data_IF_575643338016
#
_entry.id   IF_575643338016
#
_cell.length_a   1.000
_cell.length_b   1.000
_cell.length_c   1.000
_cell.angle_alpha   90.00
_cell.angle_beta   90.00
_cell.angle_gamma   90.00
#
_symmetry.space_group_name_H-M   'P 1'
#
loop_
_entity.id
_entity.type
_entity.pdbx_description
1 polymer ?
#
# COMPACT_ATOMS: atom_id res chain seq x y z
N UNK A 1 -19.72 -19.03 -22.63
CA UNK A 1 -18.52 -19.61 -22.97
C UNK A 1 -17.15 -18.95 -22.49
N UNK A 2 -16.26 -19.82 -22.38
CA UNK A 2 -15.16 -18.89 -21.12
C UNK A 2 -14.11 -18.83 -22.19
N UNK A 3 -13.88 -17.60 -22.43
CA UNK A 3 -12.49 -16.98 -23.21
C UNK A 3 -11.28 -17.40 -22.64
N UNK A 4 -10.42 -18.03 -23.82
CA UNK A 4 -8.82 -18.32 -23.55
C UNK A 4 -8.36 -16.98 -24.19
N UNK A 5 -7.54 -16.43 -22.67
CA UNK A 5 -6.97 -15.18 -23.44
C UNK A 5 -5.43 -15.84 -23.82
N UNK A 6 -4.77 -15.31 -24.45
CA UNK A 6 -3.36 -15.97 -24.95
C UNK A 6 -2.09 -14.64 -24.46
N UNK A 7 -1.41 -15.15 -23.67
CA UNK A 7 -0.52 -14.18 -23.74
C UNK A 7 0.98 -14.39 -24.26
N UNK A 8 1.10 -13.49 -24.97
CA UNK A 8 2.33 -13.40 -25.71
C UNK A 8 3.78 -12.80 -25.26
N UNK A 9 4.08 -13.82 -24.67
CA UNK A 9 5.61 -13.31 -24.22
C UNK A 9 6.72 -13.33 -25.09
N UNK A 10 7.11 -12.12 -25.46
CA UNK A 10 8.21 -11.83 -26.26
C UNK A 10 9.74 -12.01 -25.59
N UNK A 11 10.55 -12.65 -26.93
CA UNK A 11 11.93 -13.24 -26.35
C UNK A 11 12.79 -12.16 -26.76
N UNK A 12 13.23 -11.63 -25.80
CA UNK A 12 14.43 -10.89 -26.02
C UNK A 12 15.79 -11.45 -26.71
N UNK A 13 16.25 -9.96 -27.86
CA UNK A 13 17.25 -9.90 -28.81
C UNK A 13 18.96 -9.36 -27.96
N UNK A 14 19.45 -10.69 -28.68
CA UNK A 14 20.66 -10.82 -28.03
C UNK A 14 21.78 -9.72 -28.61
N UNK A 15 21.03 -8.45 -28.75
CA UNK A 15 22.21 -7.19 -28.99
C UNK A 15 21.53 -6.13 -27.66
N UNK A 16 22.51 -5.41 -27.05
CA UNK A 16 22.88 -4.63 -25.92
C UNK A 16 21.85 -3.10 -26.42
N UNK A 17 20.82 -2.52 -27.22
CA UNK A 17 20.33 -1.79 -27.13
C UNK A 17 18.67 -2.02 -26.39
N UNK A 18 18.73 -1.47 -25.32
CA UNK A 18 17.54 -1.98 -24.27
C UNK A 18 16.72 -1.32 -24.94
N UNK A 19 15.83 -2.51 -25.61
CA UNK A 19 14.42 -2.24 -26.68
C UNK A 19 13.71 -1.98 -25.86
N UNK A 20 12.66 -0.73 -25.75
CA UNK A 20 11.93 -0.23 -24.61
C UNK A 20 10.42 -1.20 -25.58
N UNK A 21 9.94 -1.95 -24.70
CA UNK A 21 9.03 -2.72 -25.10
C UNK A 21 7.76 -1.92 -25.09
N UNK A 22 6.63 -2.23 -26.18
CA UNK A 22 5.31 -1.75 -26.16
C UNK A 22 4.66 -2.51 -25.45
N UNK A 23 3.92 -2.77 -24.07
CA UNK A 23 3.08 -3.61 -23.67
C UNK A 23 1.60 -3.22 -23.50
N UNK A 24 1.00 -4.10 -24.44
CA UNK A 24 -0.62 -4.21 -24.12
C UNK A 24 -1.05 -5.02 -23.22
N UNK A 25 -1.90 -4.22 -21.98
CA UNK A 25 -2.18 -5.05 -20.81
C UNK A 25 -3.46 -4.65 -20.40
N UNK A 26 -4.24 -5.57 -20.47
CA UNK A 26 -5.95 -5.45 -19.52
C UNK A 26 -5.86 -4.65 -18.41
N UNK A 27 -6.69 -3.58 -18.35
CA UNK A 27 -6.72 -2.93 -17.02
C UNK A 27 -8.17 -2.42 -16.93
N UNK A 28 -8.52 -2.50 -15.39
CA UNK A 28 -9.91 -2.29 -14.85
C UNK A 28 -9.91 -0.49 -15.48
N UNK A 29 -11.09 -0.36 -15.92
CA UNK A 29 -11.77 1.54 -16.40
C UNK A 29 -11.32 2.29 -15.03
N UNK A 30 -12.47 1.70 -14.19
CA UNK A 30 -12.10 3.16 -12.93
C UNK A 30 -10.59 3.01 -12.43
N UNK A 31 -9.77 1.89 -12.26
CA UNK A 31 -7.98 1.89 -11.93
C UNK A 31 -7.94 2.65 -13.08
N UNK A 32 -7.73 2.92 -14.44
CA UNK A 32 -7.38 3.40 -15.44
C UNK A 32 -7.71 5.03 -15.35
N UNK A 33 -8.69 5.54 -15.20
CA UNK A 33 -9.34 6.83 -15.02
C UNK A 33 -8.88 7.45 -13.43
N UNK A 34 -8.22 6.51 -12.82
CA UNK A 34 -7.80 6.99 -11.16
C UNK A 34 -6.12 7.18 -11.62
N UNK A 35 -5.66 6.53 -11.98
CA UNK A 35 -4.27 6.48 -12.64
C UNK A 35 -4.10 7.56 -13.49
N UNK A 36 -4.53 7.65 -14.62
CA UNK A 36 -4.98 9.20 -15.52
C UNK A 36 -4.92 10.45 -14.58
N UNK A 37 -6.31 10.34 -13.83
CA UNK A 37 -6.19 11.54 -12.79
C UNK A 37 -5.28 12.15 -12.61
N UNK A 38 -4.12 10.94 -11.18
CA UNK A 38 -3.38 11.07 -10.87
C UNK A 38 -1.71 11.38 -11.54
N UNK A 39 -1.61 11.08 -12.76
CA UNK A 39 -0.58 11.02 -13.71
C UNK A 39 -0.68 13.14 -14.06
N UNK A 40 -2.32 13.41 -14.55
CA UNK A 40 -2.42 14.63 -14.79
C UNK A 40 -1.82 15.70 -13.69
N UNK A 41 -2.31 15.24 -12.63
CA UNK A 41 -2.29 16.05 -11.52
C UNK A 41 -0.61 16.16 -11.01
N UNK A 42 0.34 15.00 -11.38
CA UNK A 42 1.90 14.92 -10.77
C UNK A 42 2.47 15.45 -12.17
N UNK A 43 1.77 15.71 -13.05
CA UNK A 43 2.88 16.07 -14.21
C UNK A 43 3.42 15.27 -15.15
N UNK A 44 3.19 13.97 -14.52
CA UNK A 44 3.87 12.52 -15.60
C UNK A 44 2.84 11.91 -16.62
N UNK A 45 3.98 11.47 -17.62
CA UNK A 45 3.18 10.36 -18.40
C UNK A 45 2.68 9.06 -17.48
N UNK A 46 1.73 8.94 -18.01
CA UNK A 46 0.97 7.35 -18.07
C UNK A 46 1.66 6.11 -18.15
N UNK A 47 2.98 6.30 -19.02
CA UNK A 47 3.54 5.20 -18.69
C UNK A 47 4.87 4.83 -17.61
N UNK A 48 5.31 6.46 -16.67
CA UNK A 48 5.83 6.54 -15.67
C UNK A 48 5.30 6.86 -14.35
N UNK A 49 3.41 6.17 -14.76
CA UNK A 49 2.82 6.01 -13.33
C UNK A 49 2.93 4.20 -13.29
N UNK A 50 2.82 4.07 -14.39
CA UNK A 50 2.77 1.89 -14.70
C UNK A 50 4.12 1.27 -14.58
N UNK A 51 5.30 1.89 -15.09
CA UNK A 51 6.60 1.65 -14.56
C UNK A 51 6.99 1.65 -13.14
N UNK A 52 6.50 3.16 -12.20
CA UNK A 52 6.94 3.04 -11.01
C UNK A 52 5.99 2.10 -10.37
N UNK A 53 4.58 2.19 -11.07
CA UNK A 53 3.96 0.60 -9.99
C UNK A 53 4.69 -0.76 -10.09
N UNK A 54 5.04 -1.31 -11.36
CA UNK A 54 5.79 -1.97 -11.43
C UNK A 54 6.58 -2.58 -10.76
N UNK A 55 8.00 -1.36 -10.76
CA UNK A 55 9.03 -1.23 -9.86
C UNK A 55 8.72 -1.64 -8.19
N UNK A 56 8.28 -0.90 -8.09
CA UNK A 56 7.63 -1.38 -6.75
C UNK A 56 6.82 -2.31 -5.82
N UNK A 57 5.86 -3.05 -7.19
CA UNK A 57 6.14 -4.42 -6.88
C UNK A 57 7.27 -5.28 -7.21
N UNK A 58 8.24 -4.97 -7.52
CA UNK A 58 9.37 -5.82 -8.02
C UNK A 58 10.31 -5.81 -6.98
N UNK A 59 10.22 -4.90 -6.22
CA UNK A 59 11.35 -3.91 -4.92
C UNK A 59 10.56 -4.44 -3.65
N UNK A 60 9.64 -4.58 -3.64
CA UNK A 60 8.65 -5.12 -2.42
C UNK A 60 9.16 -6.91 -2.71
N UNK A 61 9.86 -7.24 -1.63
CA UNK A 61 10.17 -8.21 -1.49
C UNK A 61 8.75 -8.94 -0.91
N UNK A 62 7.59 -9.69 -1.18
CA UNK A 62 6.38 -9.75 -0.99
C UNK A 62 6.40 -11.56 -0.08
N UNK A 63 7.61 -11.43 0.36
CA UNK A 63 7.57 -12.93 1.00
C UNK A 63 7.88 -12.05 2.79
N UNK A 64 8.29 -10.92 2.94
CA UNK A 64 8.77 -10.31 4.42
C UNK A 64 7.87 -8.86 4.95
N UNK A 65 6.65 -8.75 4.80
CA UNK A 65 5.98 -7.42 5.60
C UNK A 65 6.09 -8.28 6.98
N UNK A 66 7.37 -7.82 7.61
CA UNK A 66 7.17 -7.89 8.88
C UNK A 66 5.79 -7.66 10.03
N UNK A 67 5.71 -8.70 10.72
CA UNK A 67 4.57 -8.28 11.22
C UNK A 67 4.37 -7.12 12.00
N UNK A 68 2.82 -6.15 11.88
CA UNK A 68 2.89 -5.35 12.30
C UNK A 68 3.13 -5.59 13.99
N UNK A 69 3.96 -4.52 14.37
CA UNK A 69 4.34 -4.27 15.32
C UNK A 69 4.04 -3.53 15.91
N UNK A 70 3.03 -3.84 17.10
CA UNK A 70 2.39 -2.49 18.03
C UNK A 70 3.33 -1.59 18.79
N UNK A 71 3.25 -0.31 18.55
CA UNK A 71 4.50 0.33 19.32
C UNK A 71 4.18 0.28 21.13
N UNK A 72 4.81 0.17 21.78
CA UNK A 72 4.41 0.47 23.04
C UNK A 72 4.16 1.43 23.53
N UNK A 73 2.80 1.71 23.70
CA UNK A 73 1.85 2.34 24.63
C UNK A 73 0.91 2.37 25.47
N UNK A 74 1.89 1.43 26.78
CA UNK A 74 1.47 1.52 28.10
C UNK A 74 1.80 2.54 28.58
N UNK A 75 0.64 3.42 29.75
CA UNK A 75 0.97 4.22 30.33
C UNK A 75 1.12 3.49 31.79
N UNK A 76 1.96 4.45 33.15
CA UNK A 76 2.29 3.60 34.00
C UNK A 76 3.59 2.48 34.08
N UNK A 77 3.82 1.86 35.13
CA UNK A 77 4.88 0.69 35.19
C UNK A 77 3.84 -0.81 35.51
N UNK A 78 4.21 -1.95 34.62
CA UNK A 78 3.72 -3.15 35.04
C UNK A 78 4.12 -3.61 35.90
N UNK A 79 2.81 -3.92 36.80
CA UNK A 79 3.14 -3.96 38.72
C UNK A 79 2.48 -2.85 39.58
N UNK A 80 2.40 -2.15 39.16
CA UNK A 80 2.09 -0.88 39.46
C UNK A 80 0.22 -1.19 40.07
N UNK A 81 0.05 -0.34 41.05
CA UNK A 81 -1.39 -0.84 41.33
C UNK A 81 -2.31 0.56 40.40
N UNK A 82 -3.21 -0.15 39.90
CA UNK A 82 -3.93 0.05 39.21
C UNK A 82 -4.61 1.90 39.40
N UNK A 83 -4.64 2.86 38.99
CA UNK A 83 -5.06 4.08 39.66
C UNK A 83 -6.40 4.15 39.09
N UNK A 84 -6.81 3.58 38.07
CA UNK A 84 -8.70 3.72 37.85
C UNK A 84 -9.10 2.58 38.04
N UNK A 85 -8.11 1.44 39.26
CA UNK A 85 -9.30 0.75 39.51
C UNK A 85 -10.22 1.43 40.98
N UNK A 86 -11.46 0.56 40.43
CA UNK A 86 -12.14 1.01 41.41
C UNK A 86 -13.53 2.44 41.75
N UNK A 87 -12.58 3.06 39.95
CA UNK A 87 -13.54 4.21 39.42
C UNK A 87 -15.39 3.87 38.96
N UNK A 88 -15.76 4.22 38.58
CA UNK A 88 -16.93 4.08 37.80
C UNK A 88 -17.48 4.07 36.73
N UNK A 89 -17.71 3.88 35.57
CA UNK A 89 -17.56 3.80 34.00
C UNK A 89 -17.99 5.45 34.08
N UNK A 90 -18.56 6.50 34.88
CA UNK A 90 -18.51 7.83 34.64
C UNK A 90 -17.10 8.95 34.74
N UNK A 91 -16.77 8.49 36.19
CA UNK A 91 -15.56 8.77 36.35
C UNK A 91 -14.23 8.59 35.17
N UNK A 92 -14.64 7.33 35.04
CA UNK A 92 -13.37 6.88 33.87
C UNK A 92 -14.01 7.54 32.56
N UNK A 93 -14.74 7.99 31.99
CA UNK A 93 -15.53 8.39 30.89
C UNK A 93 -15.15 9.81 31.09
N UNK A 94 -15.18 10.88 31.92
CA UNK A 94 -14.91 12.01 32.23
C UNK A 94 -13.53 12.11 32.32
N UNK A 95 -12.09 11.33 32.96
CA UNK A 95 -11.24 11.41 33.06
C UNK A 95 -10.62 11.32 31.71
N UNK A 96 -11.01 9.95 30.22
CA UNK A 96 -10.58 9.99 29.65
C UNK A 96 -10.68 11.75 28.47
N UNK A 97 -12.08 12.31 28.63
CA UNK A 97 -12.31 13.00 28.09
C UNK A 97 -12.11 14.77 28.64
N UNK A 98 -11.35 14.89 29.58
CA UNK A 98 -11.17 15.71 30.41
C UNK A 98 -9.72 16.83 30.03
N UNK A 99 -9.23 16.31 29.16
CA UNK A 99 -7.72 16.75 29.06
C UNK A 99 -7.94 17.72 27.95
N UNK A 100 -6.95 18.29 27.51
CA UNK A 100 -7.23 20.04 26.91
C UNK A 100 -7.71 19.71 25.38
#
# INVERSE_FOLDING_TARGET
>A
MPKRWRIWVARTTEYGYYAKVKTTIDIDDVLFQRARRHARRVGRPMRAIVEEGLRRVLEDPQGERAPFQMPDRSVGRAGDANPLEGLSWHELRDQIYDGP
#
